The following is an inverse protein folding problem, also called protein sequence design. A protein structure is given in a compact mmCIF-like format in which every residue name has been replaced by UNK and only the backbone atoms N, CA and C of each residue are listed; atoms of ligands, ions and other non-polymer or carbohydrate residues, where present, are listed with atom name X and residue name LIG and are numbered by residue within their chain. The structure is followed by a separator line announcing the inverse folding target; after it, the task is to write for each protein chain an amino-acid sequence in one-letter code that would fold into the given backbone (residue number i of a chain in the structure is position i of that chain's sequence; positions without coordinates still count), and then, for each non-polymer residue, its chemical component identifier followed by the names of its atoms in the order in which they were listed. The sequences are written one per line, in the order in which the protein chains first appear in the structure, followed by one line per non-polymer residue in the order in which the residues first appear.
data_IF_308227691747
#
_entry.id   IF_308227691747
#
_cell.length_a   1.000
_cell.length_b   1.000
_cell.length_c   1.000
_cell.angle_alpha   90.00
_cell.angle_beta   90.00
_cell.angle_gamma   90.00
#
_symmetry.space_group_name_H-M   'P 1'
#
loop_
_entity.id
_entity.type
_entity.pdbx_description
1 polymer ?
#
# COMPACT_ATOMS: atom_id res chain seq x y z
N UNK A 1 7.70 -2.17 -10.91
CA UNK A 1 8.60 -0.94 -11.06
C UNK A 1 8.67 -0.03 -12.17
N UNK A 2 8.66 1.04 -13.27
CA UNK A 2 9.32 0.94 -14.22
C UNK A 2 9.99 2.56 -14.13
N UNK A 3 11.29 3.06 -13.91
CA UNK A 3 11.81 3.90 -14.56
C UNK A 3 11.15 4.49 -15.68
N UNK A 4 11.20 5.68 -15.50
CA UNK A 4 10.36 7.04 -16.74
C UNK A 4 11.78 7.90 -17.37
N UNK A 5 12.13 8.39 -16.36
CA UNK A 5 13.03 9.53 -17.02
C UNK A 5 13.98 9.34 -15.77
N UNK A 6 15.69 9.59 -15.75
CA UNK A 6 16.70 9.80 -14.71
C UNK A 6 17.59 10.80 -15.15
N UNK A 7 17.13 11.90 -14.25
CA UNK A 7 18.12 13.28 -13.92
C UNK A 7 19.47 13.21 -13.40
N UNK A 8 20.14 14.08 -13.06
CA UNK A 8 21.91 14.20 -12.50
C UNK A 8 21.23 13.66 -10.59
N UNK A 9 20.32 14.17 -10.59
CA UNK A 9 19.31 13.98 -9.23
C UNK A 9 18.26 13.82 -8.84
N UNK A 10 17.64 13.31 -9.82
CA UNK A 10 16.16 12.82 -9.37
C UNK A 10 16.25 11.48 -10.74
N UNK A 11 14.89 10.75 -10.14
CA UNK A 11 14.81 9.28 -10.86
C UNK A 11 13.00 9.80 -10.68
N UNK A 12 12.03 9.62 -11.72
CA UNK A 12 10.95 9.48 -11.82
C UNK A 12 11.01 7.94 -12.13
N UNK A 13 9.67 7.58 -11.18
CA UNK A 13 9.07 6.14 -11.36
C UNK A 13 7.38 6.13 -11.52
N UNK A 14 7.64 4.99 -12.32
CA UNK A 14 6.02 4.21 -12.49
C UNK A 14 5.75 3.51 -11.33
N UNK A 15 4.74 3.64 -10.37
CA UNK A 15 4.47 2.41 -9.27
C UNK A 15 2.76 2.46 -9.40
N UNK A 16 2.82 0.69 -9.79
CA UNK A 16 1.47 0.78 -9.72
C UNK A 16 0.82 0.49 -8.06
N UNK A 17 -0.52 0.69 -7.92
CA UNK A 17 -0.96 1.12 -6.89
C UNK A 17 -0.20 0.31 -5.42
N UNK A 18 -0.19 -1.04 -5.90
CA UNK A 18 0.20 -2.19 -5.02
C UNK A 18 1.66 -1.40 -4.49
N UNK A 19 2.53 -1.35 -5.41
CA UNK A 19 3.75 -0.97 -5.32
C UNK A 19 3.87 0.34 -4.12
N UNK A 20 3.02 1.28 -4.87
CA UNK A 20 2.99 2.54 -3.68
C UNK A 20 2.45 2.25 -2.16
N UNK A 21 1.07 1.22 -2.13
CA UNK A 21 1.01 0.92 -0.62
C UNK A 21 2.23 0.04 -0.33
N UNK A 22 3.21 -1.08 -0.71
CA UNK A 22 4.67 -1.15 0.01
C UNK A 22 5.61 -0.46 0.27
N UNK A 23 5.65 0.50 -0.72
CA UNK A 23 6.58 1.48 -0.32
C UNK A 23 6.40 2.62 0.71
N UNK A 24 4.82 3.06 1.08
CA UNK A 24 4.31 3.78 2.28
C UNK A 24 4.37 3.10 3.57
N UNK A 25 4.05 1.61 3.34
CA UNK A 25 4.29 0.65 4.90
C UNK A 25 5.79 0.50 4.98
N UNK A 26 6.53 0.19 4.29
CA UNK A 26 7.92 0.07 4.83
C UNK A 26 8.49 1.30 5.48
N UNK A 27 8.18 2.56 4.54
CA UNK A 27 9.06 3.88 5.51
C UNK A 27 8.56 3.85 6.00
N UNK A 28 6.71 3.58 6.76
CA UNK A 28 6.08 4.05 7.85
C UNK A 28 6.90 3.24 8.81
N UNK A 29 7.14 1.70 8.74
CA UNK A 29 7.85 0.82 9.37
C UNK A 29 9.69 1.16 10.02
N UNK A 30 9.93 1.73 8.97
CA UNK A 30 11.28 2.20 8.75
C UNK A 30 11.72 3.62 9.56
N UNK A 31 10.42 3.97 10.14
CA UNK A 31 10.86 5.66 9.90
C UNK A 31 11.66 6.54 10.18
N UNK A 32 12.44 6.02 11.71
CA UNK A 32 13.61 6.38 11.99
C UNK A 32 14.41 6.60 11.16
N UNK A 33 14.95 5.82 9.78
CA UNK A 33 15.90 5.86 9.17
C UNK A 33 15.28 6.56 7.79
N UNK A 34 14.43 6.72 7.54
CA UNK A 34 13.72 7.56 6.00
C UNK A 34 13.46 9.05 6.37
N UNK A 35 13.20 9.13 7.65
CA UNK A 35 13.28 11.07 7.84
C UNK A 35 12.00 11.64 7.37
N UNK A 36 12.09 12.78 7.72
CA UNK A 36 10.63 13.42 8.11
C UNK A 36 10.02 13.61 6.03
N UNK A 37 10.72 14.11 4.96
CA UNK A 37 10.15 13.55 3.81
C UNK A 37 9.71 12.52 3.29
N UNK A 38 10.30 11.35 3.55
CA UNK A 38 9.62 10.34 2.68
C UNK A 38 8.70 10.06 4.05
N UNK A 39 7.80 10.56 5.74
CA UNK A 39 7.36 9.87 6.40
C UNK A 39 6.19 10.68 5.77
N UNK A 40 6.57 11.78 5.02
CA UNK A 40 5.46 12.97 4.58
C UNK A 40 4.62 12.40 3.28
N UNK A 41 5.57 11.67 2.57
CA UNK A 41 5.51 10.98 1.71
C UNK A 41 4.11 9.66 1.80
N UNK A 42 4.40 8.26 2.76
CA UNK A 42 4.22 7.79 2.73
C UNK A 42 3.08 8.17 3.39
N UNK A 43 2.53 9.22 4.43
CA UNK A 43 1.13 9.67 4.76
C UNK A 43 0.57 10.11 3.68
N UNK A 44 0.92 10.90 2.96
CA UNK A 44 0.10 11.31 1.56
C UNK A 44 -0.57 10.14 0.65
N UNK A 45 0.30 8.88 0.15
CA UNK A 45 0.06 7.85 -0.20
C UNK A 45 -0.87 6.89 0.67
N UNK A 46 -1.04 6.87 1.84
CA UNK A 46 -2.19 6.01 2.76
C UNK A 46 -3.26 6.69 2.71
N UNK A 47 -3.23 8.13 2.85
CA UNK A 47 -4.37 8.92 2.72
C UNK A 47 -5.09 9.01 1.61
N UNK A 48 -4.23 8.95 0.27
CA UNK A 48 -4.79 8.37 -1.20
C UNK A 48 -5.35 7.24 -1.01
N UNK A 49 -5.28 6.67 -0.59
CA UNK A 49 -5.76 4.65 -0.52
C UNK A 49 -4.80 3.32 -0.60
N UNK A 50 -3.90 4.48 -1.19
CA UNK A 50 -2.75 3.35 -1.50
C UNK A 50 -2.05 2.89 -0.47
N UNK A 51 -2.40 1.45 0.20
CA UNK A 51 -2.77 0.57 1.35
C UNK A 51 -1.95 -0.51 0.70
N UNK A 52 -1.00 -1.09 1.45
CA UNK A 52 -0.27 -2.60 0.56
C UNK A 52 -1.21 -3.46 1.22
N UNK A 53 -1.29 -4.49 -0.22
CA UNK A 53 -2.23 -5.73 0.12
C UNK A 53 -1.51 -6.25 1.31
N UNK A 54 -3.08 -5.97 2.29
CA UNK A 54 -3.11 -7.19 3.52
C UNK A 54 -3.17 -8.37 2.61
N UNK A 55 -2.92 -9.68 2.54
CA UNK A 55 -3.35 -10.90 2.05
C UNK A 55 -4.63 -10.77 2.14
N UNK A 56 -5.69 -11.01 1.15
CA UNK A 56 -7.04 -10.41 1.18
C UNK A 56 -7.49 -11.38 2.67
N UNK A 57 -8.15 -10.01 2.88
CA UNK A 57 -9.68 -10.62 3.63
C UNK A 57 -10.04 -11.92 2.58
N UNK A 58 -10.21 -13.29 3.69
CA UNK A 58 -10.62 -14.18 2.82
C UNK A 58 -12.21 -14.03 2.19
N UNK A 59 -12.15 -13.50 0.66
CA UNK A 59 -13.54 -13.18 -0.04
C UNK A 59 -14.46 -14.07 0.44
N UNK A 60 -15.42 -14.34 1.52
CA UNK A 60 -16.43 -15.10 1.84
C UNK A 60 -17.65 -15.63 0.71
N UNK A 61 -16.98 -16.39 0.01
CA UNK A 61 -17.62 -17.55 -0.89
C UNK A 61 -18.95 -18.39 -0.17
N UNK A 62 -19.75 -17.35 -0.87
CA UNK A 62 -21.45 -17.53 -0.08
C UNK A 62 -21.60 -19.37 -0.76
N UNK A 63 -21.55 -20.11 0.26
CA UNK A 63 -21.83 -21.66 0.10
C UNK A 63 -23.10 -22.51 -0.13
N UNK A 64 -24.21 -21.44 -0.44
CA UNK A 64 -25.45 -21.50 -0.26
C UNK A 64 -26.51 -20.93 0.68
N UNK A 65 -28.00 -21.09 0.67
CA UNK A 65 -28.75 -20.40 1.78
C UNK A 65 -28.79 -20.87 2.82
N UNK A 66 -27.89 -22.03 3.65
CA UNK A 66 -27.68 -22.16 5.09
C UNK A 66 -26.38 -22.04 5.41
N UNK A 67 -25.49 -20.92 4.64
CA UNK A 67 -24.75 -20.37 4.84
C UNK A 67 -24.90 -18.72 5.81
N UNK A 68 -25.29 -18.30 6.75
CA UNK A 68 -25.80 -17.49 7.35
C UNK A 68 -25.10 -17.27 8.60
N UNK A 69 -24.16 -16.19 8.79
CA UNK A 69 -23.63 -16.43 10.23
C UNK A 69 -24.85 -16.26 10.85
N UNK A 70 -24.86 -17.72 12.09
CA UNK A 70 -25.90 -17.21 13.03
C UNK A 70 -25.48 -16.14 14.32
N UNK A 71 -26.02 -15.29 14.55
CA UNK A 71 -25.74 -14.24 15.50
C UNK A 71 -25.19 -14.90 16.56
N UNK A 72 -24.23 -14.41 17.29
CA UNK A 72 -23.86 -14.96 18.60
C UNK A 72 -23.88 -13.89 19.29
#
# INVERSE_FOLDING_TARGET
MLIKDEQEKTVTIHLSAREAGAISADIIENGAKAGNAALALANLLREQGYIPDTEGEPRYEWAGPDDLPTPG
#
